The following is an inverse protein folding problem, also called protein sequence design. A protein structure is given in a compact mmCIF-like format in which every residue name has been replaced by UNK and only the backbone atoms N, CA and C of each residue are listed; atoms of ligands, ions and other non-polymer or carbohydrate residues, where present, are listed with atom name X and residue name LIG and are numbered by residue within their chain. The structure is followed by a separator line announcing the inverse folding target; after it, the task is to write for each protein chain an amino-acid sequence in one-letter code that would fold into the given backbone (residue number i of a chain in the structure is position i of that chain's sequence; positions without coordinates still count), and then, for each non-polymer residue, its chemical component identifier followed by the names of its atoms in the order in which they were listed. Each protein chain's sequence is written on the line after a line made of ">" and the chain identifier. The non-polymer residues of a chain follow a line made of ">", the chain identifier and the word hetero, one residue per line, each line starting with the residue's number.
data_IF_132338480693
#
_entry.id   IF_132338480693
#
_cell.length_a   1.000
_cell.length_b   1.000
_cell.length_c   1.000
_cell.angle_alpha   90.00
_cell.angle_beta   90.00
_cell.angle_gamma   90.00
#
_symmetry.space_group_name_H-M   'P 1'
#
loop_
_entity.id
_entity.type
_entity.pdbx_description
1 polymer ?
#
# COMPACT_ATOMS: atom_id res chain seq x y z
N UNK A 1 18.08 21.65 10.90
CA UNK A 1 17.99 20.75 9.55
C UNK A 1 16.46 21.48 8.70
N UNK A 2 16.75 22.17 8.03
CA UNK A 2 15.83 22.83 7.27
C UNK A 2 14.51 21.75 6.31
N UNK A 3 13.45 21.83 6.41
CA UNK A 3 12.37 20.77 6.17
C UNK A 3 11.07 21.41 5.16
N UNK A 4 11.39 20.92 4.23
CA UNK A 4 10.16 21.11 3.19
C UNK A 4 9.03 20.06 2.29
N UNK A 5 7.79 20.31 2.63
CA UNK A 5 7.12 19.13 2.68
C UNK A 5 5.87 20.04 1.55
N UNK A 6 5.67 19.16 0.77
CA UNK A 6 4.80 19.29 -0.36
C UNK A 6 3.44 18.55 -0.08
N UNK A 7 2.83 18.96 0.08
CA UNK A 7 1.32 18.49 0.92
C UNK A 7 1.08 18.76 2.36
N UNK A 8 -0.62 19.44 2.72
CA UNK A 8 -1.15 20.19 3.35
C UNK A 8 -2.52 19.32 4.23
N UNK A 9 -2.14 18.29 3.95
CA UNK A 9 -3.52 17.26 4.25
C UNK A 9 -3.29 16.63 5.88
N UNK A 10 -4.22 16.17 5.76
CA UNK A 10 -4.22 15.15 7.47
C UNK A 10 -2.60 14.51 7.72
N UNK A 11 -2.33 13.46 6.58
CA UNK A 11 -0.86 13.37 6.21
C UNK A 11 0.51 13.71 6.64
N UNK A 12 0.05 14.88 6.27
CA UNK A 12 1.17 15.56 5.86
C UNK A 12 1.32 16.54 7.44
N UNK A 13 0.22 17.24 7.99
CA UNK A 13 0.23 17.76 9.29
C UNK A 13 0.50 16.56 10.29
N UNK A 14 0.03 15.31 10.58
CA UNK A 14 0.27 14.54 11.12
C UNK A 14 1.83 13.93 11.19
N UNK A 15 2.52 13.74 10.07
CA UNK A 15 3.87 13.45 10.10
C UNK A 15 5.10 14.72 10.74
N UNK A 16 4.52 15.82 10.13
CA UNK A 16 5.19 17.26 10.67
C UNK A 16 4.89 17.51 12.14
N UNK A 17 3.66 16.56 12.85
CA UNK A 17 3.84 16.96 13.96
C UNK A 17 4.49 16.34 15.15
N UNK A 18 4.58 14.53 14.73
CA UNK A 18 5.35 13.50 14.99
C UNK A 18 7.21 13.95 14.67
N UNK A 19 7.29 14.98 13.85
CA UNK A 19 8.83 15.32 13.71
C UNK A 19 8.90 16.24 15.10
N UNK A 20 7.80 17.51 15.11
CA UNK A 20 8.17 18.49 16.17
C UNK A 20 8.24 17.56 17.39
N UNK A 21 7.89 16.34 17.51
CA UNK A 21 7.52 16.15 18.96
C UNK A 21 9.23 15.21 18.92
N UNK A 22 9.84 14.77 17.75
CA UNK A 22 10.95 14.14 17.87
C UNK A 22 12.13 15.34 17.89
N UNK A 23 11.88 16.80 17.92
CA UNK A 23 12.62 17.96 18.55
C UNK A 23 12.81 18.64 17.44
N UNK A 24 12.52 18.29 15.83
CA UNK A 24 12.21 19.34 14.59
C UNK A 24 11.73 20.45 14.83
N UNK A 25 12.38 22.19 14.66
CA UNK A 25 11.97 23.26 14.84
C UNK A 25 10.88 23.28 14.13
N UNK A 26 9.61 24.11 13.98
CA UNK A 26 8.18 23.77 13.60
C UNK A 26 9.12 25.28 12.64
N UNK A 27 9.95 26.19 13.22
CA UNK A 27 10.41 27.11 12.47
C UNK A 27 10.92 26.92 11.38
N UNK A 28 11.80 25.99 11.23
CA UNK A 28 12.33 25.34 10.17
C UNK A 28 11.73 24.24 8.97
N UNK A 29 10.42 23.98 9.38
CA UNK A 29 9.56 23.51 8.52
C UNK A 29 8.95 24.56 7.55
N UNK A 30 8.67 24.80 6.04
CA UNK A 30 7.98 25.02 5.23
C UNK A 30 7.19 23.83 4.81
N UNK A 31 5.86 24.42 4.45
CA UNK A 31 4.84 23.57 3.74
C UNK A 31 4.36 24.25 2.80
N UNK A 32 4.02 23.32 1.76
CA UNK A 32 3.21 24.05 0.51
C UNK A 32 1.93 23.27 -0.07
N UNK A 33 1.25 23.56 -0.20
CA UNK A 33 -0.37 23.18 -1.06
C UNK A 33 0.09 23.11 -2.55
N UNK A 34 -1.34 23.05 -2.71
CA UNK A 34 -1.52 23.40 -4.48
C UNK A 34 -1.55 24.69 -4.60
N UNK A 35 -1.61 25.31 -3.71
CA UNK A 35 -1.46 27.04 -4.07
C UNK A 35 0.10 27.52 -3.66
N UNK A 36 0.75 26.57 -3.23
CA UNK A 36 2.29 27.22 -2.86
C UNK A 36 2.38 26.96 -1.33
N UNK A 37 3.45 27.96 -1.41
CA UNK A 37 3.87 27.57 0.32
C UNK A 37 2.63 28.39 0.81
N UNK A 38 2.64 28.07 2.29
CA UNK A 38 2.09 28.47 3.37
C UNK A 38 2.86 29.51 4.10
N UNK A 39 2.31 30.75 3.92
CA UNK A 39 3.10 31.90 4.37
C UNK A 39 1.89 32.89 5.86
N UNK A 40 2.84 33.72 6.16
CA UNK A 40 1.50 34.50 7.01
C UNK A 40 0.74 35.80 6.62
N UNK A 41 -0.29 35.96 6.52
CA UNK A 41 -1.03 36.60 5.95
C UNK A 41 -1.52 36.31 4.28
N UNK A 42 -0.84 34.40 3.96
CA UNK A 42 -2.00 34.20 2.33
C UNK A 42 -3.18 34.52 2.25
N UNK A 43 -3.70 34.79 1.32
CA UNK A 43 -4.81 34.85 0.95
C UNK A 43 -5.79 33.72 0.84
N UNK A 44 -6.50 33.40 1.11
CA UNK A 44 -7.31 32.11 1.15
C UNK A 44 -6.78 30.76 1.31
N UNK A 45 -7.66 29.62 1.94
CA UNK A 45 -7.39 28.37 1.85
C UNK A 45 -6.30 28.09 3.22
N UNK A 46 -7.09 29.13 4.13
CA UNK A 46 -6.15 28.58 5.61
C UNK A 46 -6.98 28.37 6.64
N UNK A 47 -7.05 26.98 6.87
CA UNK A 47 -7.55 26.67 8.35
C UNK A 47 -6.27 26.57 9.67
N UNK A 48 -7.39 26.15 10.23
CA UNK A 48 -6.38 26.25 12.17
C UNK A 48 -5.03 25.25 11.71
N UNK A 49 -4.76 24.56 11.17
CA UNK A 49 -3.71 23.71 11.00
C UNK A 49 -2.87 23.91 10.36
N UNK A 50 -3.22 24.51 8.78
CA UNK A 50 -2.61 25.01 8.36
C UNK A 50 -1.76 26.05 8.46
N UNK A 51 -2.76 27.10 9.27
CA UNK A 51 -1.89 28.35 10.10
C UNK A 51 -0.69 28.00 11.01
N UNK A 52 -0.91 26.99 11.95
CA UNK A 52 0.08 26.48 12.70
C UNK A 52 1.43 26.19 12.19
N UNK A 53 1.54 26.14 10.82
CA UNK A 53 2.77 26.44 9.99
C UNK A 53 2.93 27.38 8.94
N UNK A 54 2.31 28.18 8.98
CA UNK A 54 2.62 29.66 8.79
C UNK A 54 3.74 30.18 8.43
N UNK A 55 4.44 30.24 7.47
CA UNK A 55 5.49 31.26 7.93
C UNK A 55 5.94 32.59 7.00
N UNK A 56 7.00 33.46 8.11
CA UNK A 56 7.24 34.71 7.86
C UNK A 56 8.02 34.33 6.88
N UNK A 57 8.28 34.65 5.29
CA UNK A 57 8.81 34.04 4.63
C UNK A 57 8.37 34.64 3.28
N UNK A 58 9.55 35.32 2.15
CA UNK A 58 9.56 35.57 1.03
C UNK A 58 9.01 34.64 -0.16
N UNK A 59 9.51 33.22 0.00
CA UNK A 59 8.77 32.03 -0.90
C UNK A 59 7.65 31.85 -0.80
N UNK A 60 6.78 31.92 -2.06
CA UNK A 60 5.89 31.52 -3.12
C UNK A 60 5.58 30.25 -3.59
N UNK A 61 6.80 29.97 -4.09
CA UNK A 61 6.68 28.00 -4.50
C UNK A 61 6.99 26.77 -4.14
N UNK A 62 7.03 26.27 -4.04
CA UNK A 62 7.96 25.23 -3.96
C UNK A 62 9.59 24.78 -4.45
N UNK A 63 10.07 25.55 -5.68
CA UNK A 63 11.25 25.81 -6.01
C UNK A 63 11.58 27.25 -5.30
N UNK A 64 11.33 27.82 -4.58
CA UNK A 64 11.59 28.71 -3.74
C UNK A 64 11.67 28.22 -2.51
N UNK A 65 11.15 27.96 -1.97
CA UNK A 65 11.04 26.83 -0.39
C UNK A 65 12.21 25.92 -0.15
N UNK A 66 12.24 25.17 -1.60
CA UNK A 66 13.17 23.64 -1.26
C UNK A 66 14.86 24.42 -2.04
N UNK A 67 15.30 25.58 -2.33
CA UNK A 67 16.91 25.20 -2.34
C UNK A 67 17.10 26.03 -0.41
N UNK A 68 18.22 25.11 -0.72
CA UNK A 68 19.22 24.64 0.54
C UNK A 68 18.06 24.12 1.09
N UNK A 69 17.37 23.36 1.05
CA UNK A 69 16.61 22.50 2.36
C UNK A 69 17.67 21.07 2.07
N UNK A 70 17.57 20.47 3.45
CA UNK A 70 17.63 19.30 3.88
C UNK A 70 16.97 18.51 3.91
N UNK A 71 15.66 18.09 3.78
CA UNK A 71 14.67 17.33 3.96
C UNK A 71 13.82 17.41 2.95
N UNK A 72 13.19 17.00 1.69
CA UNK A 72 11.43 16.80 1.29
C UNK A 72 11.03 15.79 1.92
N UNK A 73 10.17 16.07 2.48
CA UNK A 73 8.68 15.60 2.57
C UNK A 73 7.57 15.24 1.44
N UNK A 74 7.39 14.28 0.58
CA UNK A 74 6.22 14.42 -0.26
C UNK A 74 5.29 13.59 0.44
N UNK A 75 4.36 14.38 0.48
CA UNK A 75 2.41 13.44 0.44
C UNK A 75 1.41 14.58 -0.62
N UNK A 76 2.05 14.89 -1.69
CA UNK A 76 0.87 15.54 -2.52
C UNK A 76 0.57 14.58 -4.12
N UNK A 77 1.28 15.27 -5.07
CA UNK A 77 0.62 14.68 -6.14
C UNK A 77 2.17 14.38 -7.18
N UNK A 78 1.98 13.19 -8.22
CA UNK A 78 3.22 12.97 -8.71
C UNK A 78 3.70 13.61 -9.55
N UNK A 79 5.25 14.01 -9.56
CA UNK A 79 5.54 14.55 -10.21
C UNK A 79 6.03 15.97 -10.32
N UNK A 80 5.61 16.77 -8.95
CA UNK A 80 5.57 18.18 -8.37
C UNK A 80 7.39 18.19 -8.44
N UNK A 81 7.74 17.46 -7.58
CA UNK A 81 9.46 17.95 -7.68
C UNK A 81 10.07 17.58 -8.52
N UNK A 82 10.81 18.57 -9.38
CA UNK A 82 11.49 18.93 -10.00
C UNK A 82 13.41 18.26 -10.22
N UNK A 83 13.76 17.69 -11.24
CA UNK A 83 15.21 18.19 -11.08
C UNK A 83 16.14 19.06 -10.76
N UNK A 84 16.02 20.39 -11.03
CA UNK A 84 16.62 21.38 -11.09
C UNK A 84 16.40 21.75 -9.30
N UNK A 85 14.86 21.57 -9.07
CA UNK A 85 14.96 21.92 -7.85
C UNK A 85 15.76 20.92 -6.33
N UNK A 86 15.59 19.73 -7.03
CA UNK A 86 16.77 18.94 -6.05
C UNK A 86 17.64 18.93 -6.22
N UNK A 87 18.78 19.82 -7.42
CA UNK A 87 19.88 20.20 -7.62
C UNK A 87 20.09 21.08 -6.78
N UNK A 88 19.22 21.97 -6.14
CA UNK A 88 19.09 23.03 -5.23
C UNK A 88 19.25 22.73 -4.00
N UNK A 89 18.83 21.37 -3.67
CA UNK A 89 18.77 21.26 -2.01
C UNK A 89 20.54 21.33 -1.09
N UNK A 90 20.23 21.03 -0.16
CA UNK A 90 21.36 21.25 0.72
C UNK A 90 22.44 19.53 0.47
N UNK A 91 23.64 19.39 1.02
CA UNK A 91 24.36 18.74 0.95
C UNK A 91 23.70 17.33 1.25
N UNK A 92 23.98 16.23 0.53
CA UNK A 92 23.05 14.51 0.98
C UNK A 92 22.05 14.93 1.39
N UNK A 93 21.00 15.34 0.33
CA UNK A 93 19.25 15.69 0.99
C UNK A 93 18.78 14.34 1.19
N UNK A 94 17.68 14.42 1.95
CA UNK A 94 17.09 13.60 2.15
C UNK A 94 15.58 13.48 1.51
N UNK A 95 15.12 12.80 0.26
CA UNK A 95 14.08 13.08 -0.62
C UNK A 95 12.88 12.04 -0.08
N UNK A 96 11.66 12.34 0.83
CA UNK A 96 10.96 10.89 0.81
C UNK A 96 9.77 11.50 -0.28
N UNK A 97 9.96 10.56 -1.04
CA UNK A 97 8.92 10.88 -2.36
C UNK A 97 7.49 10.08 -1.89
N UNK A 98 6.45 10.22 -1.26
CA UNK A 98 5.55 9.31 -0.76
C UNK A 98 4.26 9.65 -1.67
N UNK A 99 3.84 9.90 -2.27
CA UNK A 99 3.11 9.95 -3.40
C UNK A 99 2.32 8.99 -3.98
N UNK A 100 1.43 8.55 -4.32
CA UNK A 100 1.11 7.38 -5.22
C UNK A 100 0.03 6.72 -5.72
N UNK A 101 0.27 5.86 -6.89
CA UNK A 101 1.42 5.31 -7.35
C UNK A 101 2.80 5.90 -7.93
N UNK A 102 2.56 6.75 -8.19
CA UNK A 102 3.88 7.15 -8.71
C UNK A 102 4.58 8.35 -7.97
N UNK A 103 5.38 8.73 -7.37
CA UNK A 103 5.76 9.65 -7.01
C UNK A 103 6.29 10.84 -6.85
N UNK A 104 6.54 12.02 -5.93
CA UNK A 104 6.68 13.34 -6.56
C UNK A 104 7.91 13.28 -7.53
N UNK A 105 8.78 12.83 -7.27
CA UNK A 105 10.03 12.78 -8.74
C UNK A 105 10.19 10.99 -8.03
N UNK A 106 10.66 10.67 -9.39
CA UNK A 106 10.80 9.42 -9.62
C UNK A 106 12.59 9.35 -8.88
N UNK A 107 13.17 8.12 -8.43
CA UNK A 107 14.46 8.26 -7.30
C UNK A 107 15.79 7.93 -8.46
N UNK A 108 15.58 7.28 -9.58
CA UNK A 108 16.49 8.01 -10.76
C UNK A 108 16.87 9.56 -11.51
N UNK A 109 16.04 9.95 -11.36
CA UNK A 109 15.84 11.56 -11.68
C UNK A 109 16.80 12.13 -10.66
N UNK A 110 16.64 11.72 -9.33
CA UNK A 110 17.06 12.03 -8.04
C UNK A 110 18.60 12.00 -8.78
N UNK A 111 18.74 10.61 -8.34
CA UNK A 111 20.25 10.53 -8.19
C UNK A 111 20.84 10.67 -9.63
N UNK A 112 20.08 11.03 -10.97
CA UNK A 112 20.94 11.73 -11.78
C UNK A 112 21.61 13.19 -11.72
N UNK A 113 21.09 14.01 -10.89
CA UNK A 113 22.10 15.20 -10.18
C UNK A 113 22.01 15.38 -8.81
N UNK A 114 21.64 14.82 -8.16
CA UNK A 114 22.08 14.63 -7.11
C UNK A 114 21.90 12.72 -6.23
N UNK A 115 23.87 12.23 -6.51
CA UNK A 115 23.72 10.83 -6.56
C UNK A 115 24.31 10.02 -4.88
N UNK A 116 24.32 11.56 -4.07
CA UNK A 116 24.84 12.10 -2.96
C UNK A 116 23.34 11.67 -1.96
N UNK A 117 21.98 12.00 -2.29
CA UNK A 117 20.97 11.96 -1.87
C UNK A 117 20.32 10.57 -1.57
N UNK A 118 19.55 10.72 -0.34
CA UNK A 118 19.19 9.19 0.42
C UNK A 118 17.53 9.57 -0.20
N UNK A 119 17.07 8.45 -0.59
CA UNK A 119 15.68 8.56 -1.33
C UNK A 119 15.29 7.24 -0.56
N UNK A 120 13.63 7.90 0.02
CA UNK A 120 12.98 6.74 0.33
C UNK A 120 11.46 6.90 -0.43
N UNK A 121 10.37 6.29 -1.17
CA UNK A 121 9.00 6.14 -1.86
C UNK A 121 8.43 4.97 -1.41
N UNK A 122 6.74 5.32 -1.86
CA UNK A 122 6.18 3.92 -1.08
C UNK A 122 6.18 3.16 -1.85
N UNK A 123 7.21 2.87 -3.09
CA UNK A 123 6.82 1.90 -3.85
C UNK A 123 7.58 0.39 -3.22
N UNK A 124 7.38 -0.69 -3.53
CA UNK A 124 8.12 -2.13 -3.59
C UNK A 124 9.31 -1.95 -3.89
N UNK A 125 9.46 -1.15 -5.36
CA UNK A 125 10.62 -1.72 -6.24
C UNK A 125 11.60 -1.14 -6.23
N UNK A 126 11.86 0.17 -5.30
CA UNK A 126 12.93 0.98 -4.66
C UNK A 126 13.27 0.48 -3.15
N UNK A 127 14.37 0.81 -3.02
CA UNK A 127 15.71 0.58 -1.61
C UNK A 127 14.19 1.95 -0.90
N UNK A 128 14.50 1.31 0.99
CA UNK A 128 13.49 2.20 1.30
C UNK A 128 12.35 2.44 1.43
N UNK A 129 11.45 1.48 0.73
CA UNK A 129 10.37 1.55 0.79
C UNK A 129 9.77 1.98 2.40
N UNK A 130 8.37 2.57 2.00
CA UNK A 130 7.82 3.65 2.91
C UNK A 130 6.37 3.04 3.09
N UNK A 131 5.93 1.99 3.96
CA UNK A 131 4.85 1.42 4.09
C UNK A 131 4.00 1.03 5.14
N UNK A 132 2.83 1.36 5.04
CA UNK A 132 1.79 1.70 6.11
C UNK A 132 1.70 0.47 7.41
N UNK A 133 2.03 -1.46 6.32
CA UNK A 133 2.46 -2.34 6.95
C UNK A 133 3.52 -2.14 8.11
N UNK A 134 4.15 -1.69 8.27
CA UNK A 134 5.48 -1.79 9.14
C UNK A 134 5.11 -0.94 10.47
N UNK A 135 3.90 -0.33 10.54
CA UNK A 135 3.59 0.03 11.72
C UNK A 135 1.90 -0.44 12.32
N UNK A 136 1.37 0.02 11.35
CA UNK A 136 -0.23 -0.29 10.98
C UNK A 136 -1.04 -1.60 11.66
N UNK A 137 -0.74 -2.97 11.76
CA UNK A 137 -1.13 -3.92 11.97
C UNK A 137 -0.44 -3.34 13.52
N UNK A 138 0.87 -3.75 13.78
CA UNK A 138 1.21 -3.53 15.28
C UNK A 138 1.00 -2.55 16.24
N UNK A 139 0.48 -1.47 15.68
CA UNK A 139 0.35 -0.69 16.58
C UNK A 139 -1.35 -0.92 17.30
N UNK A 140 -2.46 -1.12 16.65
CA UNK A 140 -3.27 -1.55 16.77
C UNK A 140 -3.19 -2.72 17.80
N UNK A 141 -2.06 -4.32 17.21
CA UNK A 141 -2.17 -5.29 18.12
C UNK A 141 -1.82 -4.99 19.76
N UNK A 142 -0.37 -3.77 19.62
CA UNK A 142 -0.67 -3.34 21.15
C UNK A 142 -1.16 -3.07 21.84
N UNK A 143 -1.80 -1.94 21.44
CA UNK A 143 -3.04 -1.05 21.71
C UNK A 143 -4.37 -2.35 22.45
N UNK A 144 -4.80 -3.08 21.03
CA UNK A 144 -5.99 -3.94 21.71
C UNK A 144 -5.27 -4.77 22.61
N UNK A 145 -4.59 -5.19 22.67
CA UNK A 145 -3.85 -6.35 23.48
C UNK A 145 -3.89 -5.99 24.82
N UNK A 146 -4.00 -4.79 25.46
CA UNK A 146 -3.90 -3.59 26.48
C UNK A 146 -5.06 -3.38 26.79
N UNK A 147 -5.89 -3.59 25.67
CA UNK A 147 -7.27 -2.45 25.68
C UNK A 147 -7.57 -1.58 26.06
N UNK A 148 -6.20 -0.65 25.27
CA UNK A 148 -6.33 0.85 25.00
C UNK A 148 -7.73 1.74 24.87
N UNK A 149 -8.02 2.66 25.62
CA UNK A 149 -9.55 3.29 25.08
C UNK A 149 -9.26 4.22 23.82
N UNK A 150 -8.13 4.72 23.84
CA UNK A 150 -7.35 5.65 22.45
C UNK A 150 -6.15 5.40 22.19
N UNK A 151 -5.73 5.51 21.19
CA UNK A 151 -4.37 5.79 20.91
C UNK A 151 -3.71 6.97 20.76
N UNK A 152 -3.09 7.07 21.94
CA UNK A 152 -2.17 8.28 22.44
C UNK A 152 -0.85 8.84 21.51
N UNK A 153 -0.17 10.51 21.85
CA UNK A 153 1.19 10.49 21.05
C UNK A 153 1.81 9.96 21.65
N UNK A 154 2.52 9.36 22.91
CA UNK A 154 2.71 8.68 23.45
C UNK A 154 2.94 6.78 22.69
N UNK A 155 2.15 6.64 22.50
CA UNK A 155 1.67 5.38 21.65
C UNK A 155 2.56 5.16 19.93
N UNK A 156 2.07 6.64 19.54
CA UNK A 156 2.45 6.50 18.26
C UNK A 156 3.97 6.83 18.01
N UNK A 157 4.70 8.00 19.41
CA UNK A 157 6.34 8.01 19.35
C UNK A 157 6.95 6.84 19.79
N UNK A 158 6.17 5.69 20.52
CA UNK A 158 7.04 4.29 20.88
C UNK A 158 6.49 3.62 20.01
N UNK A 159 5.84 3.99 18.73
CA UNK A 159 6.31 2.91 17.15
C UNK A 159 7.09 3.21 16.52
N UNK A 160 6.91 4.49 16.72
CA UNK A 160 8.40 5.24 15.80
C UNK A 160 9.61 4.84 16.26
N UNK A 161 9.86 4.96 17.09
CA UNK A 161 11.13 4.45 17.89
C UNK A 161 11.28 3.04 17.88
N UNK A 162 10.26 1.99 17.94
CA UNK A 162 10.71 0.76 17.95
C UNK A 162 10.67 0.70 16.27
N UNK A 163 10.36 0.83 15.29
CA UNK A 163 10.98 1.01 14.13
C UNK A 163 12.06 1.80 13.66
N UNK A 164 12.54 3.07 14.56
CA UNK A 164 13.72 3.19 13.70
C UNK A 164 14.79 2.26 14.63
N UNK A 165 14.91 1.59 15.86
CA UNK A 165 15.39 1.09 16.33
C UNK A 165 15.80 -0.61 15.44
N UNK A 166 14.83 -1.26 14.69
CA UNK A 166 14.26 -1.84 14.22
C UNK A 166 15.57 -2.01 13.10
N UNK A 167 15.22 -0.80 12.58
CA UNK A 167 16.18 -0.64 11.00
C UNK A 167 18.02 -0.60 11.44
N UNK A 168 18.40 -0.21 12.79
CA UNK A 168 19.60 -0.24 13.14
C UNK A 168 20.05 -1.36 13.67
N UNK A 169 19.02 -2.04 14.15
CA UNK A 169 19.43 -3.52 14.24
C UNK A 169 20.26 -4.54 13.61
N UNK A 170 21.27 -5.44 14.09
CA UNK A 170 21.46 -6.93 13.15
C UNK A 170 19.91 -7.42 12.31
N UNK A 171 20.27 -7.55 11.11
CA UNK A 171 19.38 -8.50 10.58
C UNK A 171 19.37 -10.16 10.73
N UNK A 172 18.15 -10.46 11.00
CA UNK A 172 18.64 -11.72 11.10
C UNK A 172 18.54 -12.94 9.87
N UNK A 173 19.04 -13.81 9.69
CA UNK A 173 18.92 -14.49 8.86
C UNK A 173 17.89 -14.71 7.92
N UNK A 174 16.60 -14.92 9.21
CA UNK A 174 15.23 -15.35 8.32
C UNK A 174 14.94 -14.55 7.62
N UNK A 175 15.31 -13.12 7.94
CA UNK A 175 14.88 -11.45 7.28
C UNK A 175 15.59 -11.70 6.01
N UNK A 176 17.15 -12.24 6.12
CA UNK A 176 18.67 -12.38 4.84
C UNK A 176 17.74 -13.09 3.98
N UNK A 177 17.10 -14.56 4.42
CA UNK A 177 16.36 -15.53 3.47
C UNK A 177 15.18 -15.20 2.88
N UNK A 178 14.42 -14.16 3.32
CA UNK A 178 13.44 -13.40 2.71
C UNK A 178 13.73 -12.30 1.44
N UNK A 179 14.91 -11.59 1.92
CA UNK A 179 14.97 -10.70 0.60
C UNK A 179 16.34 -11.01 -0.03
N UNK A 180 16.67 -12.45 -0.95
CA UNK A 180 17.91 -12.57 -1.42
C UNK A 180 18.63 -11.53 -2.23
N UNK A 181 19.74 -11.14 -1.84
CA UNK A 181 20.53 -10.44 -2.86
C UNK A 181 20.42 -9.14 -2.40
N UNK A 182 19.87 -8.83 -1.75
CA UNK A 182 19.54 -7.72 -0.98
C UNK A 182 21.09 -7.01 0.35
N UNK A 183 21.45 -6.19 0.56
CA UNK A 183 22.13 -5.60 1.57
C UNK A 183 21.49 -5.01 2.45
N UNK A 184 20.94 -5.37 3.43
CA UNK A 184 20.35 -4.88 4.44
C UNK A 184 20.93 -4.57 5.79
N UNK A 185 22.00 -3.87 5.90
CA UNK A 185 22.93 -3.04 6.92
C UNK A 185 22.02 -1.74 6.71
N UNK A 186 22.01 -0.85 8.24
CA UNK A 186 21.58 -0.09 8.51
C UNK A 186 22.74 1.61 7.50
N UNK A 187 22.25 1.85 6.39
CA UNK A 187 22.37 2.51 5.89
C UNK A 187 21.67 3.79 4.69
N UNK A 188 22.51 4.33 4.03
CA UNK A 188 21.62 5.37 2.92
C UNK A 188 20.25 4.28 1.84
N UNK A 189 20.53 3.60 1.96
CA UNK A 189 19.42 2.16 1.08
C UNK A 189 18.86 1.80 2.27
N UNK A 190 19.31 1.82 3.22
CA UNK A 190 18.60 1.12 4.47
C UNK A 190 18.32 1.16 5.39
N UNK A 191 17.11 2.35 5.56
CA UNK A 191 16.33 3.15 6.74
C UNK A 191 15.48 2.98 7.28
N UNK A 192 14.90 2.06 6.91
CA UNK A 192 13.77 1.40 7.45
C UNK A 192 14.00 -0.54 7.43
N UNK A 193 12.49 -1.00 8.21
CA UNK A 193 13.24 -2.31 8.28
C UNK A 193 11.91 -2.88 6.83
N UNK A 194 12.23 -4.18 6.41
CA UNK A 194 11.44 -4.34 5.76
C UNK A 194 9.52 -4.92 5.72
N UNK A 195 8.85 -4.99 4.97
CA UNK A 195 7.43 -5.05 4.99
C UNK A 195 7.42 -6.48 5.89
N UNK A 196 7.91 -7.51 5.44
CA UNK A 196 7.98 -8.58 6.09
C UNK A 196 8.58 -9.00 7.19
N UNK A 197 9.32 -8.14 7.67
CA UNK A 197 10.60 -8.38 8.96
C UNK A 197 9.63 -9.04 9.83
N UNK A 198 9.84 -10.13 10.37
CA UNK A 198 8.93 -11.13 11.82
C UNK A 198 9.19 -10.57 12.44
N UNK A 199 10.62 -9.10 13.09
CA UNK A 199 10.35 -8.87 14.48
C UNK A 199 9.69 -7.57 14.50
N UNK A 200 8.98 -7.13 13.66
CA UNK A 200 8.11 -5.80 13.65
C UNK A 200 6.96 -5.92 14.98
N UNK A 201 6.29 -6.93 14.60
CA UNK A 201 5.28 -7.24 15.61
C UNK A 201 5.88 -7.69 17.01
N UNK A 202 7.17 -8.10 17.03
CA UNK A 202 7.91 -8.12 18.47
C UNK A 202 8.16 -7.68 19.03
N UNK A 203 8.54 -5.97 18.34
CA UNK A 203 9.07 -4.98 18.78
C UNK A 203 8.06 -4.26 19.15
N UNK A 204 6.95 -3.58 18.19
CA UNK A 204 6.22 -2.85 18.05
C UNK A 204 5.32 -2.71 18.82
N UNK A 205 5.03 -3.90 19.15
CA UNK A 205 3.50 -3.97 19.69
C UNK A 205 3.47 -3.89 21.35
N UNK A 206 4.76 -4.74 21.80
CA UNK A 206 5.14 -4.12 23.43
C UNK A 206 5.74 -2.81 23.73
N UNK A 207 6.07 -2.14 22.53
CA UNK A 207 6.78 -1.09 23.11
C UNK A 207 5.15 0.30 23.20
N UNK A 208 4.08 -0.15 22.30
CA UNK A 208 2.62 0.74 22.11
C UNK A 208 2.20 -0.10 23.65
N UNK A 209 1.79 -0.90 23.85
CA UNK A 209 1.12 -1.71 24.82
C UNK A 209 1.71 -0.84 26.04
N UNK A 210 3.33 -1.01 26.18
CA UNK A 210 3.56 -0.36 27.21
C UNK A 210 3.47 1.26 27.73
N UNK A 211 3.41 1.68 26.69
CA UNK A 211 3.00 3.41 25.98
C UNK A 211 1.70 3.70 26.43
N UNK A 212 0.96 2.65 26.32
CA UNK A 212 -0.83 2.86 26.04
C UNK A 212 -0.74 2.65 27.81
N UNK A 213 -0.41 1.89 28.77
CA UNK A 213 -0.45 1.15 30.03
C UNK A 213 0.33 2.63 31.14
N UNK A 214 1.85 3.26 30.26
CA UNK A 214 2.18 4.53 31.25
C UNK A 214 1.29 5.76 31.41
N UNK A 215 0.99 5.73 29.93
CA UNK A 215 -0.04 6.66 29.51
C UNK A 215 -1.54 6.40 30.18
N UNK A 216 -1.88 5.79 31.28
CA UNK A 216 -3.20 5.43 32.05
C UNK A 216 -3.72 5.25 31.16
N UNK A 217 -4.00 4.77 29.89
CA UNK A 217 -5.62 4.62 29.06
C UNK A 217 -5.63 2.77 28.65
N UNK A 218 -5.04 1.60 29.47
CA UNK A 218 -4.66 0.50 29.16
C UNK A 218 -6.37 -0.49 30.70
N UNK A 219 -6.90 -0.90 30.41
CA UNK A 219 -7.44 -1.40 30.74
C UNK A 219 -7.09 -2.72 31.32
N UNK A 220 -6.43 -3.44 30.32
CA UNK A 220 -6.02 -4.50 31.02
C UNK A 220 -4.89 -4.45 30.43
N UNK A 221 -3.57 -4.36 31.94
CA UNK A 221 -2.01 -3.94 32.04
C UNK A 221 -1.67 -5.32 31.85
N UNK A 222 -0.45 -5.16 30.92
CA UNK A 222 0.27 -6.89 30.85
C UNK A 222 1.25 -6.81 31.97
N UNK A 223 0.95 -8.03 32.89
CA UNK A 223 2.15 -8.11 34.00
C UNK A 223 3.07 -9.09 34.01
N UNK A 224 2.80 -9.67 32.91
CA UNK A 224 3.91 -10.92 32.46
C UNK A 224 4.27 -10.77 30.69
N UNK A 225 5.04 -10.24 30.98
CA UNK A 225 6.12 -9.41 29.27
C UNK A 225 6.39 -10.56 28.95
N UNK A 226 7.38 -11.61 29.26
CA UNK A 226 7.87 -12.58 28.94
C UNK A 226 7.21 -13.88 28.16
N UNK A 227 5.68 -14.28 28.92
CA UNK A 227 4.94 -15.03 28.20
C UNK A 227 4.03 -13.85 27.23
N UNK A 228 4.25 -12.76 27.23
CA UNK A 228 3.13 -12.24 26.33
C UNK A 228 3.93 -11.87 24.84
N UNK A 229 5.72 -11.85 25.22
CA UNK A 229 6.89 -11.83 23.53
C UNK A 229 6.35 -13.36 23.20
N UNK A 230 6.98 -13.68 24.05
CA UNK A 230 6.42 -15.12 23.65
C UNK A 230 5.59 -15.65 22.67
N UNK A 231 3.78 -15.33 23.04
CA UNK A 231 2.96 -15.44 22.08
C UNK A 231 2.73 -14.56 20.82
N UNK A 232 3.60 -13.42 20.91
CA UNK A 232 3.45 -12.65 19.79
C UNK A 232 4.22 -13.47 18.75
N UNK A 233 5.68 -14.04 19.44
CA UNK A 233 6.72 -14.52 18.54
C UNK A 233 5.72 -16.04 17.90
N UNK A 234 5.35 -16.47 18.36
CA UNK A 234 4.53 -17.78 18.18
C UNK A 234 3.30 -17.50 17.16
N UNK A 235 2.79 -16.67 17.17
CA UNK A 235 1.74 -15.90 16.08
C UNK A 235 2.42 -15.46 14.86
N UNK A 236 3.80 -14.63 14.89
CA UNK A 236 4.40 -15.33 13.68
C UNK A 236 4.74 -16.30 12.90
N UNK A 237 5.52 -17.29 13.81
CA UNK A 237 5.92 -18.60 13.63
C UNK A 237 4.59 -19.20 12.93
N UNK A 238 3.66 -19.35 13.30
CA UNK A 238 2.54 -20.02 13.27
C UNK A 238 1.74 -19.23 11.77
N UNK A 239 1.92 -17.69 10.99
CA UNK A 239 1.09 -17.28 9.75
C UNK A 239 2.38 -18.01 9.26
N UNK A 240 3.69 -18.00 9.41
CA UNK A 240 4.92 -18.16 8.39
C UNK A 240 4.24 -19.39 8.03
N UNK A 241 4.61 -20.14 8.92
CA UNK A 241 4.21 -22.26 8.89
C UNK A 241 3.07 -22.36 8.08
N UNK A 242 1.99 -21.63 8.16
CA UNK A 242 0.62 -21.89 7.28
C UNK A 242 0.93 -21.22 6.18
N UNK A 243 1.20 -20.08 5.96
CA UNK A 243 1.13 -19.80 4.38
C UNK A 243 2.54 -20.63 3.68
N UNK A 244 3.54 -21.01 4.31
CA UNK A 244 4.02 -21.85 3.39
C UNK A 244 3.51 -23.15 2.69
N UNK A 245 2.27 -23.97 3.93
CA UNK A 245 1.84 -24.96 3.71
C UNK A 245 1.24 -24.84 2.54
N UNK A 246 0.31 -23.61 2.32
CA UNK A 246 -0.38 -23.01 1.47
C UNK A 246 0.42 -22.87 0.15
N UNK A 247 0.92 -21.96 0.34
CA UNK A 247 2.32 -21.60 -0.68
C UNK A 247 2.81 -23.49 -1.74
N UNK A 248 3.00 -23.86 -0.60
CA UNK A 248 4.00 -25.23 -1.44
C UNK A 248 2.52 -25.92 -1.86
N UNK A 249 1.65 -26.09 -0.85
CA UNK A 249 0.63 -26.98 -2.09
C UNK A 249 0.07 -26.47 -3.30
N UNK A 250 0.10 -25.03 -3.35
CA UNK A 250 -0.06 -24.16 -4.62
C UNK A 250 1.22 -24.74 -5.90
N UNK A 251 2.15 -24.79 -5.21
CA UNK A 251 3.22 -24.80 -6.29
C UNK A 251 3.15 -26.21 -6.48
N UNK A 252 2.98 -27.26 -5.67
CA UNK A 252 2.70 -28.91 -5.88
C UNK A 252 1.82 -28.86 -6.97
N UNK A 253 0.59 -28.02 -7.16
CA UNK A 253 -0.62 -28.54 -8.07
C UNK A 253 0.31 -28.40 -9.69
N UNK A 254 1.10 -28.64 -9.70
CA UNK A 254 2.32 -29.05 -11.26
C UNK A 254 1.05 -29.79 -11.97
N UNK A 255 0.14 -29.14 -13.23
CA UNK A 255 -0.75 -29.58 -14.19
C UNK A 255 -2.32 -29.45 -13.90
N UNK A 256 -2.59 -28.77 -12.85
CA UNK A 256 -3.81 -28.19 -12.55
C UNK A 256 -3.80 -26.93 -11.40
N UNK A 257 -3.10 -26.45 -12.22
CA UNK A 257 -3.10 -24.78 -11.39
C UNK A 257 -4.57 -24.36 -11.64
N UNK A 258 -5.18 -23.59 -10.56
CA UNK A 258 -6.49 -22.54 -10.83
C UNK A 258 -6.24 -21.42 -11.03
N UNK A 259 -7.33 -21.30 -11.95
CA UNK A 259 -7.63 -20.22 -13.11
C UNK A 259 -8.10 -19.07 -11.97
N UNK A 260 -7.40 -18.17 -11.67
CA UNK A 260 -7.61 -17.07 -11.11
C UNK A 260 -7.85 -15.50 -11.84
N UNK A 261 -9.06 -15.04 -11.91
CA UNK A 261 -9.32 -13.69 -12.51
C UNK A 261 -9.02 -12.74 -12.08
N UNK A 262 -8.55 -11.99 -12.58
CA UNK A 262 -8.25 -10.46 -11.93
C UNK A 262 -9.04 -9.38 -12.61
N UNK A 263 -10.11 -8.88 -11.97
CA UNK A 263 -11.44 -8.03 -12.54
C UNK A 263 -10.70 -6.72 -13.04
N UNK A 264 -9.48 -6.10 -12.62
CA UNK A 264 -9.26 -4.77 -12.94
C UNK A 264 -7.96 -5.15 -13.44
N UNK A 265 -7.85 -6.17 -14.74
CA UNK A 265 -6.41 -6.44 -15.12
C UNK A 265 -6.09 -5.16 -16.08
N UNK A 266 -6.51 -4.10 -16.08
CA UNK A 266 -5.53 -3.18 -16.83
C UNK A 266 -5.03 -2.35 -15.54
N UNK A 267 -4.85 -2.78 -14.14
CA UNK A 267 -4.57 -1.41 -13.24
C UNK A 267 -3.18 -2.25 -13.06
N UNK A 268 -2.26 -1.59 -13.07
CA UNK A 268 -0.80 -1.87 -13.02
C UNK A 268 -0.46 -2.61 -11.83
N UNK A 269 -1.04 -2.03 -10.54
CA UNK A 269 -0.95 -2.60 -9.54
C UNK A 269 -1.44 -4.68 -9.68
N UNK A 270 -2.33 -4.70 -10.08
CA UNK A 270 -2.75 -6.05 -10.50
C UNK A 270 -1.95 -6.69 -11.81
N UNK A 271 -1.28 -6.57 -12.71
CA UNK A 271 -0.81 -6.91 -13.69
C UNK A 271 0.98 -7.04 -12.93
N UNK A 272 1.49 -6.51 -11.83
CA UNK A 272 2.38 -6.55 -10.54
C UNK A 272 2.33 -7.88 -10.29
N UNK A 273 1.01 -8.19 -9.53
CA UNK A 273 0.69 -8.88 -8.60
C UNK A 273 0.49 -10.38 -9.65
N UNK A 274 -0.03 -10.01 -10.73
CA UNK A 274 0.19 -11.27 -12.01
C UNK A 274 1.07 -12.24 -12.10
N UNK A 275 2.36 -10.62 -12.62
CA UNK A 275 3.66 -11.23 -12.99
C UNK A 275 4.11 -12.56 -11.77
N UNK A 276 4.03 -11.90 -10.12
CA UNK A 276 4.40 -13.01 -9.19
C UNK A 276 3.85 -13.82 -9.15
N UNK A 277 2.14 -14.29 -9.63
CA UNK A 277 1.62 -15.02 -9.32
C UNK A 277 2.20 -16.27 -10.27
N UNK A 278 2.45 -15.76 -11.39
CA UNK A 278 3.17 -16.69 -12.54
C UNK A 278 4.51 -16.78 -12.43
N UNK A 279 5.51 -16.39 -11.98
CA UNK A 279 6.54 -16.83 -11.51
C UNK A 279 6.79 -17.44 -10.13
N UNK A 280 5.78 -17.40 -9.07
CA UNK A 280 5.94 -18.36 -8.09
C UNK A 280 4.85 -19.14 -8.51
N UNK A 281 4.46 -19.44 -9.61
CA UNK A 281 3.78 -20.77 -10.47
C UNK A 281 2.50 -21.11 -9.40
N UNK A 282 1.98 -20.41 -8.45
CA UNK A 282 0.93 -20.38 -7.70
C UNK A 282 -0.66 -20.45 -8.50
N UNK A 283 -0.93 -19.69 -9.52
CA UNK A 283 -1.96 -19.90 -9.83
C UNK A 283 -1.57 -19.23 -11.70
N UNK A 284 -2.78 -19.53 -12.82
CA UNK A 284 -2.83 -19.46 -13.92
C UNK A 284 -3.89 -17.80 -14.04
N UNK A 285 -3.52 -16.91 -14.49
CA UNK A 285 -3.90 -15.45 -14.14
C UNK A 285 -5.16 -15.47 -15.58
N UNK A 286 -6.18 -15.08 -15.73
CA UNK A 286 -7.05 -14.18 -16.55
C UNK A 286 -7.24 -12.84 -15.93
N UNK A 287 -6.60 -11.97 -16.98
CA UNK A 287 -7.24 -10.42 -16.85
C UNK A 287 -8.45 -10.38 -17.71
N UNK A 288 -9.34 -9.90 -16.70
CA UNK A 288 -10.09 -8.45 -17.64
C UNK A 288 -9.89 -7.31 -18.30
N UNK A 289 -9.42 -7.05 -19.33
CA UNK A 289 -9.56 -5.82 -19.94
C UNK A 289 -9.11 -5.79 -21.73
N UNK A 290 -9.16 -4.52 -21.77
CA UNK A 290 -7.99 -4.65 -23.22
C UNK A 290 -7.19 -4.54 -23.72
N UNK A 291 -6.50 -5.29 -24.82
CA UNK A 291 -5.35 -5.94 -25.19
C UNK A 291 -4.82 -5.04 -24.97
N UNK A 292 -4.87 -4.19 -25.65
CA UNK A 292 -3.78 -2.97 -25.85
C UNK A 292 -3.55 -2.33 -25.16
N UNK A 293 -4.46 -1.91 -23.93
CA UNK A 293 -4.13 -1.42 -22.55
C UNK A 293 -3.03 -1.94 -21.61
N UNK A 294 -2.92 -3.44 -21.67
CA UNK A 294 -2.69 -4.08 -20.84
C UNK A 294 -1.40 -4.45 -21.76
N UNK A 295 -1.16 -4.69 -22.90
CA UNK A 295 0.29 -4.63 -23.71
C UNK A 295 0.97 -3.45 -23.55
N UNK A 296 0.35 -2.08 -23.57
CA UNK A 296 0.82 -0.89 -23.17
C UNK A 296 1.69 -0.97 -21.73
N UNK A 297 0.50 -1.05 -20.40
CA UNK A 297 0.98 -1.17 -19.55
C UNK A 297 1.84 -1.67 -18.69
N UNK A 298 2.02 -2.95 -19.36
CA UNK A 298 2.76 -4.19 -19.22
C UNK A 298 4.15 -3.61 -19.67
N UNK A 299 4.57 -3.24 -20.70
CA UNK A 299 5.82 -2.35 -21.64
C UNK A 299 6.26 -1.50 -20.87
N UNK A 300 4.93 -0.17 -20.78
CA UNK A 300 5.64 0.70 -19.71
C UNK A 300 6.08 -0.10 -18.39
N UNK A 301 5.30 -0.79 -17.52
CA UNK A 301 6.22 -1.29 -16.07
C UNK A 301 7.08 -1.89 -16.46
N UNK A 302 7.56 -2.77 -17.55
CA UNK A 302 9.18 -3.48 -17.72
C UNK A 302 8.45 -4.37 -17.16
N UNK A 303 7.13 -5.24 -17.05
CA UNK A 303 7.12 -6.61 -17.06
C UNK A 303 6.98 -7.84 -17.84
N UNK A 304 7.15 -9.07 -17.48
CA UNK A 304 7.63 -9.85 -18.57
C UNK A 304 6.69 -10.48 -18.91
N UNK A 305 5.79 -11.30 -18.10
CA UNK A 305 4.67 -11.71 -18.48
C UNK A 305 4.29 -11.03 -20.00
N UNK A 306 3.84 -12.91 -20.88
CA UNK A 306 3.39 -12.80 -22.09
C UNK A 306 2.12 -13.01 -22.34
N UNK A 307 1.02 -12.45 -22.97
CA UNK A 307 -0.27 -12.61 -22.99
C UNK A 307 -0.52 -13.91 -23.72
N UNK A 308 -1.43 -14.85 -24.15
CA UNK A 308 -1.73 -16.16 -24.22
C UNK A 308 -0.92 -17.32 -23.80
N UNK A 309 0.58 -16.93 -23.76
CA UNK A 309 1.68 -18.09 -22.92
C UNK A 309 1.36 -17.92 -21.26
N UNK A 310 1.75 -16.81 -20.41
CA UNK A 310 1.61 -17.07 -18.90
C UNK A 310 0.09 -16.83 -18.30
N UNK A 311 -0.73 -15.97 -19.33
CA UNK A 311 -1.80 -15.99 -18.88
C UNK A 311 -3.04 -15.44 -20.14
N UNK A 312 -3.99 -15.26 -19.36
CA UNK A 312 -5.43 -15.00 -20.68
C UNK A 312 -5.98 -13.70 -20.39
N UNK A 313 -6.59 -13.43 -21.38
CA UNK A 313 -6.87 -11.93 -21.37
C UNK A 313 -7.96 -11.99 -21.91
N UNK A 314 -9.42 -11.22 -20.92
CA UNK A 314 -11.11 -11.60 -21.68
C UNK A 314 -10.90 -10.15 -21.72
N UNK A 315 -10.81 -9.98 -23.43
CA UNK A 315 -11.74 -8.44 -24.03
C UNK A 315 -13.14 -8.26 -23.90
N UNK A 316 -13.27 -7.38 -23.44
CA UNK A 316 -14.85 -7.29 -22.84
C UNK A 316 -15.39 -7.00 -24.05
N UNK A 317 -15.16 -6.08 -24.75
CA UNK A 317 -15.87 -5.96 -26.25
C UNK A 317 -15.58 -7.36 -27.33
N UNK A 318 -14.83 -8.15 -27.08
CA UNK A 318 -14.82 -9.22 -28.23
C UNK A 318 -14.63 -10.71 -27.85
N UNK A 319 -14.63 -10.88 -27.12
CA UNK A 319 -14.84 -12.35 -26.07
C UNK A 319 -16.17 -13.47 -26.45
N UNK A 320 -15.46 -14.45 -26.97
CA UNK A 320 -16.11 -15.07 -27.16
C UNK A 320 -17.45 -15.59 -26.45
N UNK A 321 -17.07 -15.28 -25.37
CA UNK A 321 -18.01 -16.18 -23.97
C UNK A 321 -18.98 -15.04 -24.03
N UNK A 322 -18.60 -13.97 -24.11
CA UNK A 322 -19.77 -12.89 -24.01
C UNK A 322 -21.18 -13.39 -24.46
N UNK A 323 -21.89 -13.86 -25.35
CA UNK A 323 -23.14 -13.98 -25.55
C UNK A 323 -23.62 -14.73 -24.46
N UNK A 324 -23.04 -15.92 -24.24
CA UNK A 324 -23.61 -16.80 -23.22
C UNK A 324 -23.52 -16.15 -21.81
N UNK A 325 -22.51 -15.72 -21.51
CA UNK A 325 -22.05 -14.69 -20.19
C UNK A 325 -23.14 -13.62 -19.93
N UNK A 326 -23.87 -12.66 -20.80
CA UNK A 326 -25.05 -11.37 -20.59
C UNK A 326 -26.33 -12.29 -20.79
N UNK A 327 -26.29 -14.00 -21.47
CA UNK A 327 -27.42 -14.68 -21.81
C UNK A 327 -27.91 -15.25 -20.16
N UNK A 328 -27.01 -15.74 -19.52
CA UNK A 328 -26.81 -16.31 -18.10
C UNK A 328 -27.30 -14.86 -16.78
N UNK A 329 -26.55 -13.81 -17.13
CA UNK A 329 -26.29 -13.14 -16.13
C UNK A 329 -28.25 -12.64 -16.63
N UNK A 330 -28.67 -11.98 -17.49
CA UNK A 330 -30.16 -11.89 -17.03
C UNK A 330 -30.89 -12.51 -16.85
N UNK A 331 -30.74 -14.33 -17.42
CA UNK A 331 -31.69 -15.22 -16.34
C UNK A 331 -32.07 -15.03 -15.36
N UNK A 332 -30.73 -14.79 -14.72
CA UNK A 332 -30.31 -14.88 -13.31
C UNK A 332 -31.01 -13.66 -12.73
N UNK A 333 -31.29 -12.46 -13.60
CA UNK A 333 -31.49 -10.83 -12.77
C UNK A 333 -32.90 -10.49 -13.53
N UNK A 334 -33.84 -11.15 -14.23
CA UNK A 334 -34.53 -10.96 -14.52
C UNK A 334 -36.03 -10.48 -13.84
N UNK A 335 -35.78 -11.34 -12.67
CA UNK A 335 -36.64 -10.60 -11.47
C UNK A 335 -36.79 -9.62 -10.82
N UNK A 336 -35.31 -9.03 -11.58
CA UNK A 336 -34.95 -7.31 -10.66
C UNK A 336 -34.74 -6.80 -11.53
N UNK A 337 -35.78 -6.68 -12.59
CA UNK A 337 -35.39 -5.28 -13.43
C UNK A 337 -34.00 -5.32 -14.65
N UNK A 338 -33.88 -6.55 -14.78
CA UNK A 338 -32.49 -6.00 -15.87
C UNK A 338 -33.03 -6.87 -17.25
N UNK A 339 -33.15 -5.94 -18.13
CA UNK A 339 -32.84 -6.04 -19.38
C UNK A 339 -31.93 -6.46 -20.01
N UNK A 340 -32.11 -7.28 -21.43
CA UNK A 340 -31.53 -7.54 -22.60
C UNK A 340 -30.30 -6.99 -22.44
N UNK A 341 -30.68 -5.45 -22.95
CA UNK A 341 -30.07 -4.33 -23.36
C UNK A 341 -29.11 -3.63 -21.68
N UNK A 342 -29.33 -3.98 -20.74
CA UNK A 342 -28.45 -3.47 -19.40
C UNK A 342 -27.78 -4.78 -19.69
N UNK A 343 -27.92 -6.04 -19.52
CA UNK A 343 -27.70 -7.42 -19.69
C UNK A 343 -26.19 -7.00 -20.12
N UNK A 344 -26.49 -6.64 -21.66
CA UNK A 344 -25.12 -6.84 -22.82
C UNK A 344 -24.28 -5.35 -22.22
N UNK A 345 -24.85 -4.48 -21.69
CA UNK A 345 -23.83 -3.09 -21.14
C UNK A 345 -23.40 -3.52 -19.92
N UNK A 346 -23.70 -4.06 -18.55
CA UNK A 346 -22.83 -4.26 -17.55
C UNK A 346 -22.25 -5.55 -18.12
N UNK A 347 -22.23 -6.81 -18.86
CA UNK A 347 -21.06 -7.92 -19.13
C UNK A 347 -20.12 -7.19 -20.38
N UNK A 348 -20.28 -5.69 -20.81
CA UNK A 348 -19.23 -5.24 -21.27
C UNK A 348 -18.29 -4.08 -20.62
N UNK A 349 -18.87 -3.46 -19.84
CA UNK A 349 -18.58 -2.21 -18.75
C UNK A 349 -18.40 -2.81 -17.29
N UNK A 350 -17.93 -3.82 -16.78
CA UNK A 350 -18.49 -3.56 -15.60
C UNK A 350 -17.61 -5.10 -14.63
N UNK A 351 -15.73 -5.04 -14.81
CA UNK A 351 -14.82 -6.54 -14.98
C UNK A 351 -15.50 -6.70 -13.61
N UNK A 352 -16.17 -6.62 -12.87
CA UNK A 352 -16.84 -7.61 -11.63
C UNK A 352 -17.59 -8.39 -11.75
N UNK A 353 -18.39 -7.80 -12.52
CA UNK A 353 -19.94 -8.57 -13.27
C UNK A 353 -19.68 -9.79 -14.25
N UNK A 354 -18.42 -9.24 -15.31
CA UNK A 354 -18.01 -10.27 -15.74
C UNK A 354 -17.12 -11.28 -15.63
N UNK A 355 -16.07 -10.92 -14.27
CA UNK A 355 -15.33 -12.16 -13.47
C UNK A 355 -16.27 -12.90 -12.94
N UNK A 356 -17.39 -12.38 -12.39
CA UNK A 356 -18.00 -13.13 -11.64
C UNK A 356 -19.26 -14.29 -12.14
N UNK A 357 -20.00 -13.61 -13.49
CA UNK A 357 -20.69 -14.74 -14.37
C UNK A 357 -19.39 -15.81 -15.29
N UNK A 358 -18.36 -15.60 -15.95
CA UNK A 358 -17.09 -16.29 -15.96
C UNK A 358 -17.01 -17.36 -15.09
N UNK A 359 -16.86 -17.29 -13.43
CA UNK A 359 -16.44 -17.88 -12.85
C UNK A 359 -17.53 -18.83 -12.34
N UNK A 360 -18.84 -18.20 -12.48
CA UNK A 360 -20.36 -18.89 -12.37
C UNK A 360 -20.55 -19.85 -13.54
N UNK A 361 -19.78 -19.60 -14.60
CA UNK A 361 -20.10 -20.64 -15.63
C UNK A 361 -18.80 -21.72 -15.90
N UNK A 362 -17.77 -21.84 -14.82
CA UNK A 362 -16.93 -22.54 -14.69
C UNK A 362 -15.80 -22.32 -15.74
N UNK A 363 -15.82 -21.23 -16.22
CA UNK A 363 -14.55 -20.50 -17.00
C UNK A 363 -13.28 -20.43 -16.11
N UNK A 364 -13.69 -20.33 -14.54
CA UNK A 364 -12.22 -19.70 -13.48
C UNK A 364 -12.90 -20.49 -12.34
N UNK A 365 -11.59 -20.84 -11.33
CA UNK A 365 -11.68 -21.32 -10.56
C UNK A 365 -11.70 -20.42 -8.93
N UNK A 366 -11.65 -18.98 -9.30
CA UNK A 366 -11.33 -18.37 -8.62
C UNK A 366 -11.82 -16.63 -9.06
N UNK A 367 -12.06 -15.66 -8.49
CA UNK A 367 -12.02 -14.06 -8.69
C UNK A 367 -11.57 -13.29 -7.75
N UNK A 368 -10.36 -12.49 -8.43
CA UNK A 368 -10.47 -11.30 -7.41
C UNK A 368 -10.74 -10.18 -8.16
N UNK A 369 -11.30 -9.42 -6.83
CA UNK A 369 -12.00 -7.83 -7.42
C UNK A 369 -11.89 -6.85 -6.59
N UNK A 370 -12.03 -5.97 -6.90
CA UNK A 370 -12.44 -4.64 -5.83
C UNK A 370 -10.85 -3.75 -5.42
N UNK A 371 -9.70 -3.64 -6.04
CA UNK A 371 -8.81 -2.90 -6.55
C UNK A 371 -8.94 -1.17 -6.91
N UNK A 372 -10.25 -0.71 -7.56
CA UNK A 372 -10.80 0.18 -7.49
C UNK A 372 -12.18 0.08 -7.26
N UNK A 373 -12.76 1.23 -7.04
CA UNK A 373 -14.22 1.48 -6.68
C UNK A 373 -14.30 0.93 -5.05
N UNK A 374 -15.65 0.86 -4.88
CA UNK A 374 -15.92 1.03 -2.74
C UNK A 374 -16.69 -0.83 -3.10
N UNK A 375 -15.97 -1.79 -1.81
CA UNK A 375 -15.64 -2.28 -1.39
C UNK A 375 -17.22 -3.13 -1.12
N UNK A 376 -17.92 -2.24 -1.13
CA UNK A 376 -20.12 -2.32 -0.83
C UNK A 376 -20.37 -2.81 -2.28
N UNK A 377 -20.25 -1.90 -2.93
CA UNK A 377 -20.80 -2.14 -4.58
C UNK A 377 -19.84 -3.57 -5.11
N UNK A 378 -18.73 -4.18 -5.06
CA UNK A 378 -18.26 -5.21 -5.54
C UNK A 378 -18.88 -6.48 -4.29
N UNK A 379 -18.94 -6.20 -2.98
CA UNK A 379 -19.58 -7.23 -2.25
C UNK A 379 -20.93 -7.36 -2.57
N UNK A 380 -21.81 -6.33 -3.21
CA UNK A 380 -23.69 -6.84 -3.31
C UNK A 380 -23.24 -7.24 -4.53
N UNK A 381 -22.12 -6.80 -5.83
CA UNK A 381 -22.72 -7.70 -6.87
C UNK A 381 -22.19 -9.14 -6.70
N UNK A 382 -20.94 -9.38 -5.72
CA UNK A 382 -20.54 -10.82 -5.84
C UNK A 382 -21.78 -12.01 -5.00
N UNK A 383 -22.21 -10.81 -4.11
CA UNK A 383 -23.40 -11.84 -3.27
C UNK A 383 -24.38 -11.91 -4.14
N UNK A 384 -24.94 -10.98 -5.04
CA UNK A 384 -26.04 -11.64 -5.82
C UNK A 384 -26.06 -12.23 -7.04
N UNK A 385 -24.30 -12.37 -7.53
CA UNK A 385 -24.41 -13.55 -8.83
C UNK A 385 -23.76 -14.98 -8.34
N UNK A 386 -22.70 -15.05 -7.35
CA UNK A 386 -22.27 -16.22 -6.49
C UNK A 386 -23.08 -16.39 -5.14
N UNK A 387 -23.45 -15.68 -4.40
CA UNK A 387 -24.65 -15.61 -3.28
C UNK A 387 -23.42 -16.90 -1.80
N UNK A 388 -23.91 -16.83 -0.97
CA UNK A 388 -23.51 -17.46 -0.21
C UNK A 388 -23.46 -18.83 0.32
N UNK A 389 -22.54 -19.92 0.30
CA UNK A 389 -22.58 -21.92 0.61
C UNK A 389 -24.15 -21.78 1.58
N UNK A 390 -24.62 -23.10 0.96
CA UNK A 390 -25.75 -23.19 2.29
C UNK A 390 -24.82 -23.61 3.60
N UNK A 391 -26.02 -23.00 4.60
CA UNK A 391 -25.55 -22.81 5.91
C UNK A 391 -24.59 -21.69 6.25
N UNK A 392 -24.55 -21.08 5.40
CA UNK A 392 -23.23 -19.72 5.87
C UNK A 392 -24.21 -18.49 5.83
N UNK A 393 -24.24 -17.95 7.24
CA UNK A 393 -25.10 -16.32 7.40
C UNK A 393 -24.59 -15.75 7.42
N UNK A 394 -23.18 -15.32 7.28
CA UNK A 394 -22.22 -14.00 7.26
C UNK A 394 -21.09 -14.35 5.94
N UNK A 395 -20.67 -12.92 5.48
CA UNK A 395 -19.83 -13.00 4.60
C UNK A 395 -18.16 -12.64 5.94
N UNK A 396 -17.17 -13.73 5.06
CA UNK A 396 -16.19 -13.46 5.79
C UNK A 396 -14.96 -12.91 5.38
N UNK A 397 -14.14 -11.70 5.06
CA UNK A 397 -13.09 -10.95 4.25
C UNK A 397 -11.82 -11.05 4.76
N UNK A 398 -11.12 -11.71 4.21
CA UNK A 398 -9.51 -11.77 4.65
C UNK A 398 -8.97 -10.43 3.99
N UNK A 399 -8.51 -9.60 4.86
CA UNK A 399 -7.17 -8.11 4.25
C UNK A 399 -5.99 -8.77 4.40
N UNK A 400 -5.12 -9.10 2.86
CA UNK A 400 -3.83 -9.80 3.57
C UNK A 400 -3.10 -7.80 2.79
N UNK A 401 -2.54 -7.29 3.66
CA UNK A 401 -1.97 -6.00 3.55
C UNK A 401 -0.48 -6.80 2.98
#
# INVERSE_FOLDING_TARGET
>A
IKVVCSGAGAAAISCLNLWCQLGVQRDNITVCDSKGVIYVGRPGGMDETKARYARNTNARTLGDAIKGADVFLGLSTAGVLKQDMVAGMADRPMVFALANPTPEIMPELVKAVRPDAIIATGRSDYVNQVNNVLCFPFIFRGALDVGATRITEEMKMASVRAIAELAEAEVTDEVALAYPGEELSFGPEYLIPKPFDPRLIVKIAPAVARAAMDSGVATRPITDWQTYRAKLSEFVYHTGVGMRAIFQAARQAKGKRKRIIFAEGEEERVLRAAQVVIEEGFARPILIGRPPVIEHRLEKAKLRMVPGVDFEIVNPEQDERYRECWMAYHKLMVRRGVTPAIAKEKLRRKPTVIGAMLLRLGYADGLLCGMTGEYMHHLGVISQLIGKRPGVNSLAAMRSE
#
